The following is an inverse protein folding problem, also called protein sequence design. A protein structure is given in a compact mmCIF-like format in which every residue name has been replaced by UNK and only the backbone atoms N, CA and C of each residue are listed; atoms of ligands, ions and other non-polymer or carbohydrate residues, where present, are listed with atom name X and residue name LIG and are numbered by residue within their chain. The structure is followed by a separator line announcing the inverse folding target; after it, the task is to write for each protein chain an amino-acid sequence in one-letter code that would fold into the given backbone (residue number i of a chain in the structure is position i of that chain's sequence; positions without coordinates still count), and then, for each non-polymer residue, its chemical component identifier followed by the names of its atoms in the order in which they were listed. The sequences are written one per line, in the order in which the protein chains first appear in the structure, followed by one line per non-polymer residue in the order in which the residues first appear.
data_IF_781236886779
#
_entry.id   IF_781236886779
#
_cell.length_a   1.000
_cell.length_b   1.000
_cell.length_c   1.000
_cell.angle_alpha   90.00
_cell.angle_beta   90.00
_cell.angle_gamma   90.00
#
_symmetry.space_group_name_H-M   'P 1'
#
loop_
_entity.id
_entity.type
_entity.pdbx_description
1 polymer ?
#
# COMPACT_ATOMS: atom_id res chain seq x y z
N UNK A 1 -23.61 -23.88 6.57
CA UNK A 1 -23.62 -22.53 7.77
C UNK A 1 -22.25 -22.62 8.53
N UNK A 2 -21.34 -23.18 8.41
CA UNK A 2 -20.50 -23.48 8.93
C UNK A 2 -19.06 -22.92 8.14
N UNK A 3 -19.26 -22.88 6.70
CA UNK A 3 -18.17 -23.30 6.02
C UNK A 3 -18.36 -21.12 5.74
N UNK A 4 -19.48 -20.79 5.99
CA UNK A 4 -19.90 -19.21 5.76
C UNK A 4 -19.03 -18.62 6.87
N UNK A 5 -19.19 -18.97 7.90
CA UNK A 5 -18.74 -18.44 9.04
C UNK A 5 -17.23 -18.57 9.31
N UNK A 6 -16.69 -19.76 9.07
CA UNK A 6 -15.26 -19.85 8.69
C UNK A 6 -14.54 -18.56 7.97
N UNK A 7 -15.26 -18.63 6.65
CA UNK A 7 -14.28 -17.75 5.83
C UNK A 7 -14.56 -16.37 5.76
N UNK A 8 -15.91 -15.96 6.76
CA UNK A 8 -15.90 -14.64 7.28
C UNK A 8 -14.84 -14.56 8.86
N UNK A 9 -14.57 -15.23 9.46
CA UNK A 9 -13.67 -15.19 10.43
C UNK A 9 -12.18 -15.24 9.55
N UNK A 10 -12.17 -15.91 8.64
CA UNK A 10 -10.53 -15.99 8.01
C UNK A 10 -10.28 -14.48 7.42
N UNK A 11 -11.36 -14.17 6.76
CA UNK A 11 -11.45 -12.68 5.95
C UNK A 11 -11.11 -11.48 6.96
N UNK A 12 -11.64 -11.64 8.49
CA UNK A 12 -11.15 -10.76 9.47
C UNK A 12 -9.48 -10.93 9.91
N UNK A 13 -9.70 -11.91 10.08
CA UNK A 13 -8.05 -12.24 10.57
C UNK A 13 -7.08 -12.25 9.24
N UNK A 14 -7.22 -11.97 8.23
CA UNK A 14 -6.56 -12.09 7.24
C UNK A 14 -6.51 -9.75 7.16
N UNK A 15 -7.90 -9.60 7.25
CA UNK A 15 -7.42 -7.73 7.32
C UNK A 15 -6.48 -7.51 8.70
N UNK A 16 -6.76 -7.82 9.41
CA UNK A 16 -6.11 -7.20 10.34
C UNK A 16 -4.93 -7.79 10.77
N UNK A 17 -4.29 -8.92 9.98
CA UNK A 17 -2.79 -9.67 10.34
C UNK A 17 -1.80 -8.84 9.36
N UNK A 18 -1.13 -7.70 8.98
CA UNK A 18 -0.43 -7.00 8.81
C UNK A 18 -0.02 -6.24 9.92
N UNK A 19 -1.24 -5.53 11.35
CA UNK A 19 -0.77 -5.24 12.05
C UNK A 19 -0.35 -5.94 13.14
N UNK A 20 -1.10 -7.32 13.14
CA UNK A 20 -0.39 -8.19 14.41
C UNK A 20 0.77 -8.82 13.88
N UNK A 21 1.48 -8.97 12.70
CA UNK A 21 2.62 -9.57 12.66
C UNK A 21 3.66 -8.25 12.70
N UNK A 22 3.58 -7.27 12.10
CA UNK A 22 3.85 -6.07 12.22
C UNK A 22 3.99 -5.51 13.52
N UNK A 23 2.93 -5.52 14.40
CA UNK A 23 3.39 -5.85 16.08
C UNK A 23 4.59 -6.04 16.82
N UNK A 24 4.71 -7.64 16.33
CA UNK A 24 5.23 -8.67 16.72
C UNK A 24 6.93 -8.33 15.79
N UNK A 25 6.56 -7.91 15.00
CA UNK A 25 8.47 -7.51 13.84
C UNK A 25 8.37 -6.12 14.56
N UNK A 26 8.04 -5.68 14.98
CA UNK A 26 8.34 -4.47 15.31
C UNK A 26 9.35 -4.21 16.94
N UNK A 27 9.50 -5.25 17.61
CA UNK A 27 9.99 -5.26 18.48
C UNK A 27 12.05 -5.39 18.19
N UNK A 28 11.46 -5.69 16.85
CA UNK A 28 13.08 -6.01 16.09
C UNK A 28 13.62 -4.79 15.44
N UNK A 29 12.25 -4.04 15.54
CA UNK A 29 12.81 -2.42 14.43
C UNK A 29 13.70 -2.19 14.87
N UNK A 30 14.60 -1.73 13.93
CA UNK A 30 16.09 -1.15 13.82
C UNK A 30 15.92 0.69 14.22
N UNK A 31 14.89 0.62 14.86
CA UNK A 31 14.75 2.33 15.26
C UNK A 31 14.90 1.82 16.94
N UNK A 32 14.75 0.49 17.22
CA UNK A 32 14.98 0.60 18.25
C UNK A 32 16.29 0.46 19.32
N UNK A 33 17.03 1.12 20.16
CA UNK A 33 18.56 0.81 20.25
C UNK A 33 18.63 -0.89 20.93
N UNK A 34 19.85 -1.10 20.26
CA UNK A 34 20.81 -2.46 20.69
C UNK A 34 19.81 -3.91 19.55
N UNK A 35 18.82 -3.21 18.77
CA UNK A 35 18.46 -3.95 17.73
C UNK A 35 19.65 -3.98 16.61
N UNK A 36 19.68 -4.75 15.87
CA UNK A 36 20.72 -4.70 14.45
C UNK A 36 19.44 -4.92 13.20
N UNK A 37 19.76 -4.26 11.91
CA UNK A 37 19.16 -3.97 10.74
C UNK A 37 19.08 -5.22 10.28
N UNK A 38 20.09 -6.28 10.32
CA UNK A 38 20.18 -7.80 9.76
C UNK A 38 19.15 -8.24 10.10
N UNK A 39 19.68 -8.38 11.80
CA UNK A 39 18.17 -9.51 12.31
C UNK A 39 17.29 -8.70 11.85
N UNK A 40 16.30 -7.84 11.75
CA UNK A 40 15.14 -7.05 11.16
C UNK A 40 14.80 -7.67 9.70
N UNK A 41 15.74 -7.28 8.88
CA UNK A 41 15.19 -8.29 7.69
C UNK A 41 15.02 -9.75 7.36
N UNK A 42 16.42 -10.19 8.13
CA UNK A 42 16.12 -12.12 8.10
C UNK A 42 14.66 -12.22 8.85
N UNK A 43 14.53 -11.42 10.08
CA UNK A 43 12.96 -12.10 10.78
C UNK A 43 12.03 -12.09 9.52
N UNK A 44 12.23 -10.39 8.97
CA UNK A 44 11.13 -10.18 7.95
C UNK A 44 10.92 -11.40 6.88
N UNK A 45 11.74 -11.38 6.11
CA UNK A 45 12.23 -12.53 5.34
C UNK A 45 12.07 -14.02 5.62
N UNK A 46 12.26 -14.67 6.81
CA UNK A 46 11.18 -15.38 7.12
C UNK A 46 9.62 -15.62 7.42
N UNK A 47 9.51 -14.34 8.06
CA UNK A 47 7.79 -13.91 8.28
C UNK A 47 6.81 -13.58 6.46
N UNK A 48 8.21 -13.45 5.98
CA UNK A 48 7.25 -13.21 4.15
C UNK A 48 7.20 -14.56 3.43
N UNK A 49 8.34 -15.64 4.01
CA UNK A 49 8.29 -16.91 3.36
C UNK A 49 6.96 -17.30 3.48
N UNK A 50 6.57 -17.38 5.09
CA UNK A 50 5.36 -18.11 6.00
C UNK A 50 4.26 -17.72 4.95
N UNK A 51 4.19 -15.95 5.08
CA UNK A 51 3.09 -15.30 4.00
C UNK A 51 2.92 -16.02 2.66
N UNK A 52 3.91 -15.90 1.81
CA UNK A 52 3.44 -16.51 0.32
C UNK A 52 3.19 -17.74 0.74
N UNK A 53 3.51 -18.64 1.42
CA UNK A 53 2.87 -20.35 1.61
C UNK A 53 1.40 -20.18 2.28
N UNK A 54 0.93 -18.93 3.17
CA UNK A 54 -0.15 -19.07 3.30
C UNK A 54 -0.84 -18.35 1.51
N UNK A 55 -0.32 -17.62 1.36
CA UNK A 55 -0.92 -17.05 0.08
C UNK A 55 -1.29 -18.39 -0.98
N UNK A 56 -0.50 -19.43 -1.18
CA UNK A 56 -0.54 -20.40 -2.29
C UNK A 56 -1.50 -21.03 -1.58
N UNK A 57 -1.29 -21.61 -0.16
CA UNK A 57 -1.99 -22.26 0.29
C UNK A 57 -4.08 -22.03 0.11
N UNK A 58 -4.32 -21.02 0.46
CA UNK A 58 -5.56 -19.74 0.18
C UNK A 58 -5.87 -19.93 -1.73
N UNK A 59 -5.17 -20.20 -2.29
CA UNK A 59 -4.87 -19.86 -3.71
C UNK A 59 -5.36 -21.42 -4.01
N UNK A 60 -4.56 -22.85 -3.23
CA UNK A 60 -4.81 -23.97 -4.22
C UNK A 60 -6.11 -24.36 -3.05
N UNK A 61 -7.30 -23.75 -2.09
CA UNK A 61 -7.86 -24.39 -1.48
C UNK A 61 -8.96 -23.34 -1.84
N UNK A 62 -9.01 -21.98 -2.71
CA UNK A 62 -9.82 -20.99 -3.30
C UNK A 62 -10.14 -21.09 -4.70
N UNK A 63 -9.03 -22.16 -5.55
CA UNK A 63 -8.97 -22.19 -7.07
C UNK A 63 -9.80 -22.28 -7.50
N UNK A 64 -11.10 -22.93 -6.90
CA UNK A 64 -12.01 -23.35 -7.84
C UNK A 64 -13.41 -22.26 -8.07
N UNK A 65 -13.24 -21.19 -7.53
CA UNK A 65 -14.10 -20.21 -6.94
C UNK A 65 -14.47 -18.93 -8.23
N UNK A 66 -13.05 -19.01 -9.02
CA UNK A 66 -12.75 -18.11 -10.11
C UNK A 66 -12.48 -18.21 -11.56
N UNK A 67 -12.98 -18.06 -12.53
CA UNK A 67 -12.59 -18.20 -13.96
C UNK A 67 -11.71 -17.08 -14.40
N UNK A 68 -9.91 -16.98 -14.62
CA UNK A 68 -9.30 -16.02 -15.14
C UNK A 68 -9.11 -14.64 -13.99
N UNK A 69 -9.98 -14.44 -12.57
CA UNK A 69 -9.48 -13.49 -11.89
C UNK A 69 -8.36 -13.81 -11.17
N UNK A 70 -7.58 -15.14 -10.65
CA UNK A 70 -7.41 -15.17 -9.38
C UNK A 70 -5.77 -14.86 -9.09
N UNK A 71 -4.96 -14.50 -10.09
CA UNK A 71 -3.59 -14.70 -10.28
C UNK A 71 -3.80 -12.95 -9.77
N UNK A 72 -4.98 -11.78 -10.20
CA UNK A 72 -4.66 -10.40 -9.65
C UNK A 72 -5.31 -10.17 -8.28
N UNK A 73 -6.02 -11.45 -8.08
CA UNK A 73 -6.34 -11.15 -6.20
C UNK A 73 -5.25 -11.50 -5.82
N UNK A 74 -4.80 -12.36 -5.98
CA UNK A 74 -3.51 -13.16 -5.63
C UNK A 74 -1.87 -11.58 -5.08
N UNK A 75 -1.82 -11.53 -6.43
CA UNK A 75 -0.81 -10.19 -6.28
C UNK A 75 -1.33 -8.89 -5.84
N UNK A 76 -2.44 -8.90 -5.70
CA UNK A 76 -3.24 -7.81 -4.43
C UNK A 76 -2.71 -7.97 -3.06
N UNK A 77 -3.20 -9.82 -2.76
CA UNK A 77 -3.19 -10.18 -0.93
C UNK A 77 -1.14 -10.04 -1.12
N UNK A 78 -0.44 -10.44 -1.97
CA UNK A 78 0.66 -10.36 -1.34
C UNK A 78 1.59 -8.78 -0.88
N UNK A 79 0.72 -7.71 -1.13
CA UNK A 79 0.99 -6.39 -1.19
C UNK A 79 1.24 -6.34 0.55
N UNK A 80 0.51 -7.61 1.64
CA UNK A 80 0.96 -7.69 2.83
C UNK A 80 1.94 -7.84 2.87
N UNK A 81 3.07 -8.18 1.97
CA UNK A 81 4.40 -8.57 2.45
C UNK A 81 5.17 -7.36 2.63
N UNK A 82 4.82 -6.16 1.76
CA UNK A 82 6.37 -5.09 1.55
C UNK A 82 5.22 -4.40 3.02
N UNK A 83 3.62 -4.25 3.18
CA UNK A 83 3.13 -3.54 3.82
C UNK A 83 3.71 -4.06 5.43
N UNK A 84 3.75 -5.71 5.84
CA UNK A 84 4.66 -5.84 6.86
C UNK A 84 5.72 -5.46 7.42
N UNK A 85 6.62 -5.49 6.34
CA UNK A 85 8.47 -4.60 6.77
C UNK A 85 7.77 -3.42 6.61
N UNK A 86 6.90 -2.65 6.46
CA UNK A 86 7.09 -0.94 6.37
C UNK A 86 6.19 -0.42 7.85
N UNK A 87 5.79 -1.31 8.11
CA UNK A 87 4.40 -1.11 9.69
C UNK A 87 5.36 -1.99 10.64
N UNK A 88 6.29 -2.84 10.25
CA UNK A 88 6.98 -2.96 11.46
C UNK A 88 8.27 -2.68 11.77
N UNK A 89 8.79 -1.76 10.85
CA UNK A 89 9.85 -0.54 11.14
C UNK A 89 9.14 0.07 12.77
N UNK A 90 7.83 0.20 12.93
CA UNK A 90 7.61 0.84 14.49
C UNK A 90 7.98 2.38 14.31
N UNK A 91 8.35 3.06 13.14
CA UNK A 91 8.77 4.66 13.39
C UNK A 91 7.92 4.87 11.96
N UNK A 92 7.84 6.21 12.13
CA UNK A 92 7.69 7.21 11.20
C UNK A 92 9.45 7.58 10.64
N UNK A 93 9.44 7.96 8.79
CA UNK A 93 10.31 8.00 8.33
C UNK A 93 10.94 9.53 9.24
N UNK A 94 12.33 8.87 9.47
CA UNK A 94 13.08 9.85 10.55
C UNK A 94 13.87 11.04 9.15
N UNK A 95 13.22 12.49 9.48
CA UNK A 95 13.62 13.31 8.53
C UNK A 95 14.48 14.47 9.36
N UNK A 96 15.26 13.92 10.16
CA UNK A 96 16.05 14.58 10.72
C UNK A 96 17.32 14.38 10.55
N UNK A 97 18.53 14.95 10.81
CA UNK A 97 20.07 14.95 10.78
C UNK A 97 20.18 13.46 10.70
N UNK A 98 19.89 12.72 12.05
CA UNK A 98 20.05 11.46 12.79
C UNK A 98 20.16 10.24 11.85
N UNK A 99 18.94 10.50 10.31
CA UNK A 99 19.11 9.82 9.44
C UNK A 99 19.92 9.59 9.12
N UNK A 100 21.39 10.10 8.80
CA UNK A 100 22.47 9.86 8.25
C UNK A 100 23.10 8.80 8.74
N UNK A 101 23.01 8.68 10.27
CA UNK A 101 23.79 7.47 10.98
C UNK A 101 23.54 6.46 10.63
N UNK A 102 22.41 6.27 9.90
CA UNK A 102 21.84 5.28 9.53
C UNK A 102 20.40 5.13 8.34
N UNK A 103 21.18 5.35 7.06
CA UNK A 103 20.46 6.10 6.29
C UNK A 103 20.00 4.71 5.70
N UNK A 104 20.38 3.00 5.64
CA UNK A 104 20.01 2.01 5.40
C UNK A 104 18.21 1.84 5.99
N UNK A 105 18.16 2.36 6.74
CA UNK A 105 16.94 1.92 7.17
C UNK A 105 15.51 2.84 6.45
N UNK A 106 15.95 3.88 5.78
CA UNK A 106 14.69 4.51 4.93
C UNK A 106 15.37 3.70 3.53
N UNK A 107 16.16 3.63 2.78
CA UNK A 107 16.49 3.12 2.01
C UNK A 107 15.78 1.68 2.22
N UNK A 108 15.10 0.93 3.16
CA UNK A 108 14.34 -0.42 3.15
C UNK A 108 13.57 0.10 3.11
N UNK A 109 12.82 1.30 4.07
CA UNK A 109 11.46 1.56 3.46
C UNK A 109 10.84 1.65 2.17
N UNK A 110 11.85 2.44 1.20
CA UNK A 110 11.13 2.65 0.20
C UNK A 110 11.12 1.08 -0.85
N UNK A 111 12.71 0.98 -0.55
CA UNK A 111 12.74 -0.26 -1.34
C UNK A 111 11.84 -1.48 -1.37
N UNK A 112 10.81 -1.49 0.40
CA UNK A 112 9.94 -2.08 0.21
C UNK A 112 8.68 -1.43 -0.74
N UNK A 113 8.46 -0.21 -0.67
CA UNK A 113 7.00 0.50 -1.14
C UNK A 113 7.31 0.46 -3.13
N UNK A 114 8.79 -0.02 -3.11
CA UNK A 114 9.17 -0.22 -5.07
C UNK A 114 8.48 -2.11 -4.79
N UNK A 115 8.60 -2.79 -4.06
CA UNK A 115 8.12 -4.10 -4.38
C UNK A 115 6.68 -4.14 -4.20
N UNK A 116 5.92 -3.36 -3.35
CA UNK A 116 4.66 -3.32 -3.40
C UNK A 116 4.33 -1.74 -4.81
N UNK A 117 4.76 -1.28 -5.31
CA UNK A 117 4.67 -0.78 -6.87
C UNK A 117 5.15 -2.36 -7.94
N UNK A 118 5.91 -2.62 -7.59
CA UNK A 118 5.91 -4.14 -8.52
C UNK A 118 4.76 -4.87 -8.47
N UNK A 119 4.58 -5.54 -7.81
CA UNK A 119 3.02 -6.42 -7.32
C UNK A 119 1.80 -5.43 -7.95
N UNK A 120 1.40 -3.96 -7.91
CA UNK A 120 0.47 -3.27 -8.18
C UNK A 120 0.77 -3.09 -9.71
N UNK A 121 2.02 -3.22 -10.36
CA UNK A 121 1.74 -2.84 -11.57
C UNK A 121 1.97 -4.22 -12.07
N UNK A 122 2.31 -5.51 -11.84
CA UNK A 122 2.01 -6.58 -12.36
C UNK A 122 0.73 -6.91 -12.09
N UNK A 123 -0.20 -6.28 -11.34
CA UNK A 123 -1.67 -6.45 -11.24
C UNK A 123 -2.04 -6.13 -11.99
N UNK A 124 -1.63 -4.60 -12.27
CA UNK A 124 -2.14 -4.09 -13.35
C UNK A 124 -1.95 -4.40 -15.04
N UNK A 125 -1.25 -5.20 -15.44
CA UNK A 125 -0.77 -5.86 -16.55
C UNK A 125 -1.96 -7.06 -16.41
N UNK A 126 -2.02 -7.94 -15.26
CA UNK A 126 -2.51 -9.24 -15.68
C UNK A 126 -4.67 -8.76 -16.24
N UNK A 127 -4.28 -7.55 -15.44
CA UNK A 127 -6.14 -6.50 -15.24
C UNK A 127 -6.24 -6.22 -16.61
N UNK A 128 -5.35 -5.86 -16.87
CA UNK A 128 -5.45 -4.84 -18.68
C UNK A 128 -5.59 -6.11 -19.57
N UNK A 129 -4.59 -7.22 -19.82
CA UNK A 129 -4.27 -8.18 -20.47
C UNK A 129 -5.12 -9.35 -20.38
N UNK A 130 -6.52 -9.23 -19.04
CA UNK A 130 -7.24 -10.61 -19.11
C UNK A 130 -8.28 -10.11 -20.15
N UNK A 131 -9.02 -10.92 -20.89
CA UNK A 131 -10.46 -10.88 -21.40
C UNK A 131 -11.47 -11.13 -20.53
N UNK A 132 -11.25 -11.05 -19.14
CA UNK A 132 -12.10 -11.17 -17.81
C UNK A 132 -12.55 -9.63 -17.38
N UNK A 133 -12.15 -8.51 -17.54
CA UNK A 133 -12.46 -7.31 -17.97
C UNK A 133 -13.46 -7.12 -18.80
N UNK A 134 -15.19 -6.97 -18.55
CA UNK A 134 -16.26 -6.60 -19.11
C UNK A 134 -16.44 -5.16 -19.08
N UNK A 135 -15.11 -4.55 -19.71
CA UNK A 135 -15.50 -2.99 -19.62
C UNK A 135 -15.43 -2.38 -21.29
N UNK A 136 -16.52 -1.07 -21.12
CA UNK A 136 -16.01 -0.75 -23.00
C UNK A 136 -14.78 -0.31 -22.81
N UNK A 137 -14.38 0.03 -24.47
CA UNK A 137 -12.59 0.02 -24.50
C UNK A 137 -12.62 1.53 -24.54
N UNK A 138 -13.82 2.46 -24.13
CA UNK A 138 -13.21 3.75 -24.17
C UNK A 138 -12.75 3.88 -22.71
N UNK A 139 -13.36 3.40 -21.36
CA UNK A 139 -13.31 2.88 -20.14
C UNK A 139 -12.08 1.90 -19.95
N UNK A 140 -11.54 1.27 -20.69
CA UNK A 140 -9.96 0.65 -20.54
C UNK A 140 -9.02 1.27 -20.85
N UNK A 141 -9.23 1.64 -21.90
CA UNK A 141 -7.72 2.96 -22.11
C UNK A 141 -7.89 4.35 -21.55
N UNK A 142 -9.13 5.06 -20.80
CA UNK A 142 -8.82 5.76 -19.87
C UNK A 142 -8.57 5.41 -18.35
N UNK A 143 -9.10 3.90 -17.66
CA UNK A 143 -7.94 2.99 -16.54
C UNK A 143 -6.77 3.08 -17.41
N UNK A 144 -6.25 2.54 -18.15
CA UNK A 144 -4.91 2.09 -18.39
C UNK A 144 -4.16 3.49 -18.43
N UNK A 145 -4.59 4.52 -18.51
CA UNK A 145 -3.96 6.25 -18.77
C UNK A 145 -3.70 6.48 -16.85
N UNK A 146 -4.80 5.82 -16.04
CA UNK A 146 -4.74 6.25 -15.02
C UNK A 146 -3.90 5.70 -14.44
N UNK A 147 -3.86 4.28 -14.63
CA UNK A 147 -2.76 3.11 -13.65
C UNK A 147 -1.35 3.74 -13.95
N UNK A 148 -0.78 4.13 -15.43
CA UNK A 148 0.09 4.23 -16.05
C UNK A 148 0.76 5.48 -15.29
N UNK A 149 -0.24 6.56 -15.03
CA UNK A 149 -0.04 7.93 -13.92
C UNK A 149 -0.10 7.69 -12.71
N UNK A 150 -0.46 6.83 -12.32
CA UNK A 150 -0.67 6.29 -10.49
C UNK A 150 0.91 5.79 -10.68
N UNK A 151 1.34 4.99 -11.81
CA UNK A 151 2.30 3.98 -11.25
C UNK A 151 3.70 5.25 -11.34
N UNK A 152 3.55 6.53 -12.38
CA UNK A 152 4.74 7.13 -12.73
C UNK A 152 5.22 8.01 -11.11
N UNK A 153 3.64 8.33 -10.81
CA UNK A 153 3.92 9.02 -9.49
C UNK A 153 4.27 8.07 -8.11
N UNK A 154 4.06 6.90 -8.59
CA UNK A 154 4.77 6.44 -6.75
C UNK A 154 6.27 6.06 -7.18
N UNK A 155 6.49 5.91 -8.52
CA UNK A 155 7.99 5.83 -8.79
C UNK A 155 8.98 6.78 -8.49
N UNK A 156 8.35 8.11 -8.85
CA UNK A 156 9.04 9.61 -8.80
C UNK A 156 8.91 9.69 -7.20
N UNK A 157 7.76 9.58 -6.32
CA UNK A 157 7.53 9.80 -5.06
C UNK A 157 8.92 8.85 -4.26
N UNK A 158 8.76 7.44 -4.47
CA UNK A 158 9.66 6.67 -3.76
C UNK A 158 11.01 6.42 -4.15
N UNK A 159 11.34 7.17 -5.43
CA UNK A 159 12.55 7.56 -5.67
C UNK A 159 12.35 9.06 -4.78
N UNK A 160 12.32 10.03 -4.60
CA UNK A 160 12.54 11.01 -4.46
C UNK A 160 12.52 11.04 -2.60
N UNK A 161 11.86 10.06 -1.99
CA UNK A 161 12.16 10.17 -0.60
C UNK A 161 13.48 9.03 -0.55
N UNK A 162 13.10 7.83 -1.38
CA UNK A 162 14.45 7.01 -1.04
C UNK A 162 15.85 7.61 -1.04
N UNK A 163 16.33 9.02 -2.14
CA UNK A 163 17.26 9.86 -1.70
C UNK A 163 17.49 11.12 -0.59
N UNK A 164 16.16 10.75 0.02
CA UNK A 164 16.05 12.02 0.83
C UNK A 164 17.54 12.52 1.63
N UNK A 165 18.18 10.77 2.16
CA UNK A 165 19.99 11.04 3.20
C UNK A 165 20.58 11.42 2.23
N UNK A 166 20.81 11.25 0.95
CA UNK A 166 21.92 11.59 -0.02
C UNK A 166 21.65 13.48 -0.51
N UNK A 167 20.29 13.50 -0.70
CA UNK A 167 19.81 15.34 -0.57
C UNK A 167 20.54 15.40 0.86
N UNK A 168 20.24 15.27 1.68
CA UNK A 168 20.28 15.68 2.87
C UNK A 168 21.70 15.83 3.44
N UNK A 169 22.69 14.76 3.23
CA UNK A 169 24.08 14.90 3.06
C UNK A 169 24.83 16.33 2.47
N UNK A 170 24.24 16.12 1.22
CA UNK A 170 25.24 16.87 -0.11
C UNK A 170 24.70 18.56 0.52
N UNK A 171 23.57 18.70 1.11
CA UNK A 171 22.59 19.92 1.50
C UNK A 171 23.95 20.70 3.52
N UNK A 172 23.88 19.19 4.00
CA UNK A 172 24.62 19.31 4.90
C UNK A 172 26.13 19.68 4.74
N UNK A 173 26.78 19.04 3.82
CA UNK A 173 28.18 19.19 3.23
C UNK A 173 28.27 20.29 2.28
N UNK A 174 27.40 21.57 2.08
CA UNK A 174 27.25 22.77 1.35
C UNK A 174 27.24 23.77 2.52
N UNK A 175 27.59 23.11 4.03
CA UNK A 175 27.08 24.18 5.32
C UNK A 175 26.35 24.94 5.62
N UNK A 176 25.01 24.53 4.76
CA UNK A 176 23.75 24.64 5.42
C UNK A 176 23.01 24.30 6.28
N UNK A 177 21.78 24.88 6.74
CA UNK A 177 20.91 24.58 8.21
C UNK A 177 20.50 23.42 7.37
N UNK A 178 20.39 22.44 8.36
CA UNK A 178 19.42 21.14 7.93
C UNK A 178 18.38 20.74 8.63
N UNK A 179 17.81 22.11 9.28
CA UNK A 179 15.82 21.91 9.62
C UNK A 179 15.58 22.93 8.74
N UNK A 180 16.22 23.64 7.86
CA UNK A 180 15.64 24.54 6.37
C UNK A 180 15.23 23.09 5.94
N UNK A 181 16.20 21.97 5.29
CA UNK A 181 16.42 21.08 4.18
C UNK A 181 15.00 20.83 4.12
N UNK A 182 13.77 20.11 4.91
CA UNK A 182 12.45 19.44 4.69
C UNK A 182 11.59 20.58 3.61
N UNK A 183 11.79 21.98 4.18
CA UNK A 183 10.80 22.47 3.35
C UNK A 183 11.40 23.21 2.36
N UNK A 184 12.59 23.07 2.11
CA UNK A 184 13.08 22.93 0.48
C UNK A 184 12.76 21.78 -0.73
N UNK A 185 13.85 20.69 0.11
CA UNK A 185 13.37 19.22 -0.22
C UNK A 185 12.00 18.72 -0.61
N UNK A 186 10.92 19.59 0.13
CA UNK A 186 9.25 18.83 0.11
C UNK A 186 8.95 20.14 -0.15
N UNK A 187 8.92 21.39 -1.20
CA UNK A 187 8.65 22.21 -1.26
C UNK A 187 7.42 22.35 -2.04
N UNK A 188 6.64 23.03 -1.94
CA UNK A 188 5.00 23.70 -2.96
C UNK A 188 4.81 22.67 -3.58
N UNK A 189 6.20 22.58 -4.84
CA UNK A 189 5.58 21.89 -6.05
C UNK A 189 5.85 20.41 -6.08
N UNK A 190 6.67 20.17 -5.35
CA UNK A 190 7.34 18.62 -4.78
C UNK A 190 5.47 18.26 -3.88
N UNK A 191 5.24 19.16 -2.55
CA UNK A 191 4.00 18.90 -2.07
C UNK A 191 2.94 19.23 -3.42
N UNK A 192 2.72 19.66 -4.56
CA UNK A 192 1.45 19.56 -5.64
C UNK A 192 1.49 18.08 -6.24
N UNK A 193 2.82 18.09 -6.68
CA UNK A 193 2.94 16.52 -7.71
C UNK A 193 2.10 15.13 -6.20
N UNK A 194 2.60 15.63 -5.12
CA UNK A 194 2.37 14.50 -4.06
C UNK A 194 0.61 14.41 -4.07
N UNK A 195 0.41 15.32 -3.84
CA UNK A 195 -1.58 15.69 -3.46
C UNK A 195 -1.95 15.04 -5.10
N UNK A 196 -1.64 15.57 -6.40
CA UNK A 196 -2.20 14.67 -7.41
C UNK A 196 -2.18 13.40 -7.36
N UNK A 197 -1.08 13.13 -7.13
CA UNK A 197 -0.71 11.41 -6.87
C UNK A 197 -1.33 10.86 -5.87
N UNK A 198 -2.24 11.68 -5.02
CA UNK A 198 -2.95 10.83 -3.87
C UNK A 198 -4.41 11.03 -4.39
N UNK A 199 -4.76 12.22 -5.34
CA UNK A 199 -6.33 12.00 -5.90
C UNK A 199 -6.65 11.10 -7.17
N UNK A 200 -4.91 10.55 -7.86
CA UNK A 200 -5.67 9.49 -8.63
C UNK A 200 -5.52 8.32 -8.50
N UNK A 201 -4.47 7.95 -6.76
CA UNK A 201 -4.42 6.61 -6.48
C UNK A 201 -5.44 6.37 -5.50
N UNK A 202 -5.76 7.19 -4.81
CA UNK A 202 -7.63 7.03 -4.20
C UNK A 202 -8.57 6.75 -5.26
N UNK A 203 -8.64 8.18 -6.12
CA UNK A 203 -9.70 7.81 -7.38
C UNK A 203 -9.98 6.09 -7.78
N UNK A 204 -8.67 5.62 -8.33
CA UNK A 204 -8.45 4.44 -8.54
C UNK A 204 -8.76 3.26 -8.29
N UNK A 205 -8.45 3.44 -7.01
CA UNK A 205 -9.16 2.56 -5.39
C UNK A 205 -10.46 2.43 -5.51
N UNK A 206 -11.21 3.49 -5.14
CA UNK A 206 -12.59 3.83 -5.38
C UNK A 206 -13.24 2.61 -6.72
N UNK A 207 -12.81 3.18 -7.70
CA UNK A 207 -13.10 2.60 -9.16
C UNK A 207 -12.57 1.46 -8.69
N UNK A 208 -11.82 0.84 -8.55
CA UNK A 208 -11.45 -0.71 -8.92
C UNK A 208 -12.06 -1.25 -8.06
N UNK A 209 -12.73 -1.07 -6.39
CA UNK A 209 -13.65 -1.68 -5.96
C UNK A 209 -14.78 -1.61 -6.38
N UNK A 210 -15.75 -0.28 -6.84
CA UNK A 210 -17.06 -0.45 -7.17
C UNK A 210 -16.83 -1.08 -8.37
N UNK A 211 -16.20 -0.96 -9.62
CA UNK A 211 -16.08 -1.90 -10.59
C UNK A 211 -15.93 -3.64 -10.41
N UNK A 212 -14.99 -3.92 -9.55
CA UNK A 212 -15.27 -5.20 -9.15
C UNK A 212 -16.49 -5.78 -8.40
N UNK A 213 -17.42 -4.90 -7.51
CA UNK A 213 -18.44 -5.24 -7.03
C UNK A 213 -19.87 -5.42 -8.31
N UNK A 214 -19.67 -4.65 -9.29
CA UNK A 214 -20.16 -4.33 -10.11
C UNK A 214 -20.44 -5.71 -11.63
N UNK A 215 -19.08 -6.41 -11.32
CA UNK A 215 -18.51 -7.79 -11.53
C UNK A 215 -19.23 -9.08 -10.72
N UNK A 216 -19.78 -8.61 -9.84
CA UNK A 216 -19.83 -9.55 -8.90
C UNK A 216 -18.65 -10.15 -8.55
N UNK A 217 -17.70 -9.70 -8.32
CA UNK A 217 -16.47 -10.04 -7.46
C UNK A 217 -15.97 -10.64 -6.27
N UNK A 218 -16.32 -9.21 -5.64
CA UNK A 218 -16.48 -9.02 -4.22
C UNK A 218 -18.01 -9.13 -3.88
N UNK A 219 -17.19 -8.58 -2.39
CA UNK A 219 -18.64 -8.66 -1.64
C UNK A 219 -19.01 -6.99 -1.39
N UNK A 220 -20.11 -6.94 -0.70
CA UNK A 220 -20.58 -5.04 -0.62
C UNK A 220 -19.58 -4.19 0.28
N UNK A 221 -19.94 -5.12 1.42
CA UNK A 221 -18.82 -4.41 2.90
C UNK A 221 -17.21 -3.77 2.03
N UNK A 222 -16.77 -4.48 1.15
CA UNK A 222 -15.02 -3.82 0.91
C UNK A 222 -15.43 -2.85 0.12
N UNK A 223 -16.45 -2.46 -0.83
CA UNK A 223 -16.40 -0.81 -2.59
C UNK A 223 -17.05 -0.39 -0.81
N UNK A 224 -17.42 -0.02 0.17
CA UNK A 224 -17.95 0.76 1.11
C UNK A 224 -16.92 0.91 1.63
N UNK A 225 -15.71 0.18 2.71
CA UNK A 225 -14.79 0.44 3.06
C UNK A 225 -13.74 1.31 2.65
N UNK A 226 -13.67 0.51 1.35
CA UNK A 226 -12.15 1.19 0.50
C UNK A 226 -12.81 2.76 -0.21
N UNK A 227 -13.87 3.01 -0.63
CA UNK A 227 -14.35 3.98 -0.88
C UNK A 227 -14.62 5.27 0.29
N UNK A 228 -14.79 4.83 2.06
CA UNK A 228 -14.40 5.73 2.91
C UNK A 228 -13.74 6.13 3.25
N UNK A 229 -12.14 4.88 3.27
CA UNK A 229 -10.84 5.47 3.33
C UNK A 229 -10.06 6.30 2.73
N UNK A 230 -10.74 5.65 1.39
CA UNK A 230 -10.12 6.58 0.03
C UNK A 230 -10.84 8.32 -0.13
N UNK A 231 -11.56 8.61 0.24
CA UNK A 231 -12.55 9.74 0.76
C UNK A 231 -11.59 10.61 1.66
N UNK A 232 -11.39 10.09 2.95
CA UNK A 232 -10.73 10.62 4.30
C UNK A 232 -9.24 10.60 3.66
N UNK A 233 -8.41 9.92 2.32
CA UNK A 233 -7.42 10.11 1.73
C UNK A 233 -7.63 11.75 1.04
N UNK A 234 -8.37 12.05 0.27
CA UNK A 234 -8.77 12.70 -1.13
C UNK A 234 -8.95 14.21 0.31
N UNK A 235 -9.88 14.20 0.96
CA UNK A 235 -9.67 14.98 2.03
C UNK A 235 -8.50 15.58 2.79
N UNK A 236 -7.43 14.86 3.54
CA UNK A 236 -6.45 14.65 3.85
C UNK A 236 -5.30 15.35 2.50
N UNK A 237 -5.10 14.53 1.48
CA UNK A 237 -4.54 15.53 0.19
C UNK A 237 -4.96 16.83 0.07
N UNK A 238 -6.24 17.52 0.43
CA UNK A 238 -6.76 18.51 0.02
C UNK A 238 -6.05 19.55 1.12
N UNK A 239 -6.36 18.90 2.32
CA UNK A 239 -5.94 19.38 3.66
C UNK A 239 -4.04 20.07 3.49
N UNK A 240 -3.74 19.23 3.08
CA UNK A 240 -2.09 19.55 3.09
C UNK A 240 -1.78 20.22 2.23
N UNK A 241 -2.26 20.37 1.22
CA UNK A 241 -2.32 21.06 -0.35
C UNK A 241 -2.83 22.45 0.23
N UNK A 242 -3.76 22.57 0.59
CA UNK A 242 -4.02 24.13 1.72
C UNK A 242 -2.90 24.43 2.88
N UNK A 243 -2.46 23.83 3.74
CA UNK A 243 -1.61 24.24 4.78
C UNK A 243 -0.04 24.09 4.27
N UNK A 244 -0.08 23.26 3.37
CA UNK A 244 1.55 23.39 3.01
C UNK A 244 2.44 22.23 4.02
N UNK A 245 1.72 21.06 3.78
CA UNK A 245 1.95 20.13 5.59
C UNK A 245 2.08 20.50 6.57
N UNK A 246 1.66 22.07 7.17
CA UNK A 246 1.09 22.31 8.01
C UNK A 246 -0.19 22.11 9.10
N UNK A 247 -0.45 21.06 9.08
CA UNK A 247 -1.63 20.62 9.47
C UNK A 247 -1.76 21.27 11.25
N UNK A 248 -3.14 21.79 11.42
CA UNK A 248 -3.86 22.50 12.25
C UNK A 248 -3.46 20.87 13.76
N UNK A 249 -3.16 21.39 14.48
CA UNK A 249 -3.05 20.59 15.84
C UNK A 249 -4.47 19.85 15.96
N UNK A 250 -4.40 18.15 16.00
CA UNK A 250 -5.97 18.11 16.59
C UNK A 250 -5.99 16.72 14.67
N UNK A 251 -5.74 17.47 13.75
CA UNK A 251 -5.97 17.01 12.47
C UNK A 251 -4.83 16.43 11.78
N UNK A 252 -3.58 15.89 12.75
CA UNK A 252 -2.32 15.40 12.13
C UNK A 252 -2.32 14.11 12.16
N UNK A 253 -3.36 12.97 12.69
CA UNK A 253 -3.87 11.82 12.40
C UNK A 253 -3.72 11.81 10.53
N UNK A 254 -4.48 12.60 9.85
CA UNK A 254 -4.78 12.70 8.28
C UNK A 254 -3.51 12.60 8.24
N UNK A 255 -2.46 12.74 7.95
CA UNK A 255 -0.74 12.53 7.59
C UNK A 255 -0.83 10.74 7.13
N UNK A 256 -1.12 10.64 7.60
CA UNK A 256 -1.66 8.99 7.65
C UNK A 256 -1.91 8.48 6.07
N UNK A 257 -3.14 8.96 5.58
CA UNK A 257 -3.83 9.09 4.82
C UNK A 257 -2.92 9.82 3.41
N UNK A 258 -1.81 10.80 3.78
CA UNK A 258 -1.00 11.09 2.53
C UNK A 258 0.03 10.10 2.67
N UNK A 259 0.48 9.24 3.20
CA UNK A 259 1.63 8.59 3.26
C UNK A 259 1.44 7.48 2.24
N UNK A 260 2.23 7.12 1.03
CA UNK A 260 2.00 6.20 -0.25
C UNK A 260 1.36 4.86 0.10
N UNK A 261 1.50 4.50 1.68
CA UNK A 261 1.30 2.98 1.63
C UNK A 261 -0.34 2.95 2.19
N UNK A 262 -0.98 3.54 2.29
CA UNK A 262 -2.14 3.66 2.47
C UNK A 262 -2.71 3.26 1.01
N UNK A 263 -3.42 3.80 0.30
CA UNK A 263 -3.55 3.47 -0.87
C UNK A 263 -2.83 1.57 -1.36
N UNK A 264 -1.92 1.14 -0.92
CA UNK A 264 -1.32 -0.16 -0.52
C UNK A 264 -1.97 -1.12 -0.07
N UNK A 265 -2.26 -0.25 0.93
CA UNK A 265 -3.16 -1.14 1.97
C UNK A 265 -4.81 -1.60 1.67
N UNK A 266 -5.47 -0.71 1.22
CA UNK A 266 -7.09 -0.87 0.56
C UNK A 266 -6.55 -1.53 -0.34
N UNK A 267 -5.49 -1.34 -1.45
CA UNK A 267 -5.66 -2.39 -2.45
C UNK A 267 -5.17 -3.92 -1.91
N UNK A 268 -4.54 -4.28 -0.79
CA UNK A 268 -4.38 -4.95 -0.32
C UNK A 268 -6.00 -6.20 -0.01
N UNK A 269 -6.41 -5.17 1.15
CA UNK A 269 -7.99 -5.37 1.32
C UNK A 269 -8.76 -5.75 0.76
N UNK A 270 -8.60 -5.34 -1.15
CA UNK A 270 -9.47 -5.24 -1.87
C UNK A 270 -9.21 -6.85 -2.25
N UNK A 271 -7.59 -6.98 -2.43
CA UNK A 271 -7.34 -8.74 -2.40
C UNK A 271 -7.64 -9.81 -1.91
N UNK A 272 -7.43 -9.07 -0.53
CA UNK A 272 -8.38 -10.19 0.35
C UNK A 272 -9.89 -10.41 -0.18
N UNK A 273 -10.71 -8.95 -0.45
CA UNK A 273 -11.93 -9.19 -0.67
C UNK A 273 -12.31 -10.27 -1.86
N UNK A 274 -11.12 -10.12 -2.87
CA UNK A 274 -11.57 -11.28 -4.33
C UNK A 274 -10.92 -12.50 -3.28
N UNK A 275 -10.15 -12.87 -3.17
CA UNK A 275 -9.75 -14.05 -2.44
C UNK A 275 -10.79 -14.79 -1.69
N UNK A 276 -11.45 -14.30 -0.39
CA UNK A 276 -13.05 -14.52 0.34
C UNK A 276 -13.96 -14.87 -0.11
N UNK A 277 -14.58 -14.51 -1.56
CA UNK A 277 -15.75 -14.52 -1.64
C UNK A 277 -16.01 -16.09 -2.37
N UNK A 278 -17.00 -16.25 -2.16
CA UNK A 278 -17.56 -18.04 -2.56
C UNK A 278 -18.63 -17.80 -3.44
N UNK A 279 -18.50 -18.74 -4.23
CA UNK A 279 -19.12 -18.86 -5.35
C UNK A 279 -20.72 -19.28 -4.87
N UNK A 280 -22.38 -18.96 -5.71
CA UNK A 280 -23.03 -19.23 -5.23
C UNK A 280 -23.63 -20.89 -5.27
N UNK A 281 -22.45 -21.72 -5.96
CA UNK A 281 -22.96 -22.95 -5.97
C UNK A 281 -22.71 -23.72 -4.79
N UNK A 282 -22.05 -23.34 -3.78
CA UNK A 282 -21.37 -24.04 -2.36
C UNK A 282 -22.41 -23.30 -1.12
N UNK A 283 -23.45 -22.64 -1.51
CA UNK A 283 -24.29 -22.69 -0.67
C UNK A 283 -25.41 -23.98 -0.84
N UNK A 284 -25.48 -24.69 -1.50
CA UNK A 284 -25.96 -25.28 -2.00
C UNK A 284 -25.75 -26.91 -1.60
N UNK A 285 -24.62 -27.22 -1.03
CA UNK A 285 -24.61 -28.08 -0.87
C UNK A 285 -24.14 -28.70 0.91
#
# INVERSE_FOLDING_TARGET
MKTKLLITFTALLLVILPFLVSAVLGNYSPYVDGNSFQNYILIWIVISIGIVSIALLLFNYFHQSFEKIPVGGMLLFLLVWPIIGIYGLASAPDLSVKMLEHPEREHLRYSLLFLALILFGCFALFLFSSNSLKIKKTTRWIMTVIFIIAIAEYTWEFTHHYLYPEGLKEWVSQGKNPEEFGKNYDNFNMITIGVIGRYVQFILVIWLSLHLYKLQQIKIWSPIINTMFSLVGIVSATLIFITEMNLPKGFEFLFLFFIPGIPFFLLYWLGIALLTKLKKRDITA
#
